data_IF_620675991558
#
_entry.id   IF_620675991558
#
_cell.length_a   1.000
_cell.length_b   1.000
_cell.length_c   1.000
_cell.angle_alpha   90.00
_cell.angle_beta   90.00
_cell.angle_gamma   90.00
#
_symmetry.space_group_name_H-M   'P 1'
#
loop_
_entity.id
_entity.type
_entity.pdbx_description
1 polymer ?
#
# COMPACT_ATOMS: atom_id res chain seq x y z
N UNK A 1 10.45 9.24 8.17
CA UNK A 1 10.33 7.97 7.51
C UNK A 1 8.66 7.83 8.00
N UNK A 2 7.86 7.38 8.44
CA UNK A 2 7.03 7.20 8.89
C UNK A 2 5.80 7.91 7.98
N UNK A 3 5.79 9.06 7.90
CA UNK A 3 5.44 10.01 7.41
C UNK A 3 4.93 9.71 5.96
N UNK A 4 6.08 9.39 4.91
CA UNK A 4 6.51 9.44 3.98
C UNK A 4 5.91 7.79 3.24
N UNK A 5 6.17 6.93 4.76
CA UNK A 5 5.68 5.37 4.37
C UNK A 5 4.10 5.61 4.27
N UNK A 6 3.00 6.68 5.30
CA UNK A 6 1.89 6.26 5.39
C UNK A 6 1.29 7.33 3.97
N UNK A 7 2.11 7.70 3.49
CA UNK A 7 1.87 9.21 1.99
C UNK A 7 1.72 7.60 1.09
N UNK A 8 3.04 7.11 0.81
CA UNK A 8 2.85 6.22 -0.40
C UNK A 8 1.83 5.11 -0.15
N UNK A 9 1.98 4.47 0.96
CA UNK A 9 0.53 4.14 1.08
C UNK A 9 -0.55 4.37 0.84
N UNK A 10 -1.36 5.53 1.33
CA UNK A 10 -2.37 6.06 0.49
C UNK A 10 -2.32 6.37 -0.63
N UNK A 11 -1.51 6.94 -1.36
CA UNK A 11 -1.70 7.17 -2.55
C UNK A 11 -1.78 5.33 -3.73
N UNK A 12 -0.84 4.41 -3.22
CA UNK A 12 -1.04 3.68 -3.60
C UNK A 12 -2.19 2.59 -3.62
N UNK A 13 -2.92 2.73 -2.54
CA UNK A 13 -4.79 2.26 -2.46
C UNK A 13 -5.54 3.35 -3.16
N UNK A 14 -5.45 4.33 -3.35
CA UNK A 14 -6.29 5.10 -3.84
C UNK A 14 -5.80 4.57 -5.68
N UNK A 15 -4.76 4.88 -6.24
CA UNK A 15 -3.93 4.35 -7.17
C UNK A 15 -4.94 3.21 -8.06
N UNK A 16 -5.12 2.48 -6.80
CA UNK A 16 -5.48 0.85 -7.27
C UNK A 16 -6.70 0.12 -6.19
N UNK A 17 -7.93 0.87 -6.53
CA UNK A 17 -8.63 0.67 -5.71
C UNK A 17 -9.32 -1.07 -5.45
N UNK A 18 -8.94 -0.97 -7.08
CA UNK A 18 -9.65 -3.18 -6.73
C UNK A 18 -8.84 -3.72 -6.13
N UNK A 19 -7.55 -3.38 -6.00
CA UNK A 19 -6.57 -4.32 -5.28
C UNK A 19 -6.85 -3.89 -3.71
N UNK A 20 -7.33 -2.75 -3.31
CA UNK A 20 -7.75 -2.90 -2.17
C UNK A 20 -8.84 -3.23 -1.59
N UNK A 21 -9.77 -2.96 -2.41
CA UNK A 21 -11.19 -4.21 -1.67
C UNK A 21 -10.77 -5.36 -2.26
N UNK A 22 -9.47 -5.98 -2.80
CA UNK A 22 -9.48 -7.32 -2.87
C UNK A 22 -9.06 -7.63 -1.91
N UNK A 23 -8.10 -6.78 -1.50
CA UNK A 23 -7.28 -7.31 -0.20
C UNK A 23 -8.43 -6.85 1.19
N UNK A 24 -9.72 -6.38 1.00
CA UNK A 24 -10.43 -6.83 2.21
C UNK A 24 -11.19 -7.66 2.18
N UNK A 25 -11.67 -8.46 1.08
CA UNK A 25 -12.70 -9.13 0.48
C UNK A 25 -11.45 -10.44 1.00
N UNK A 26 -10.42 -10.88 0.97
CA UNK A 26 -9.60 -11.59 1.17
C UNK A 26 -9.42 -12.33 -0.48
N UNK A 27 -9.35 -11.59 -1.98
CA UNK A 27 -9.33 -11.95 -2.82
C UNK A 27 -7.63 -12.23 -3.24
N UNK A 28 -7.54 -13.88 -3.61
CA UNK A 28 -6.14 -14.27 -3.70
C UNK A 28 -5.25 -13.19 -4.86
N UNK A 29 -4.33 -12.84 -4.33
CA UNK A 29 -3.08 -12.40 -4.91
C UNK A 29 -3.94 -10.75 -5.29
N UNK A 30 -5.03 -10.28 -4.80
CA UNK A 30 -5.16 -8.87 -4.42
C UNK A 30 -3.87 -7.53 -3.71
N UNK A 31 -3.95 -8.72 -2.23
CA UNK A 31 -2.77 -8.16 -1.51
C UNK A 31 -1.35 -8.03 -1.68
N UNK A 32 -0.85 -9.55 -2.80
CA UNK A 32 0.58 -9.50 -2.98
C UNK A 32 0.52 -8.38 -3.83
N UNK A 33 0.06 -8.41 -5.12
CA UNK A 33 0.25 -6.68 -5.95
C UNK A 33 -0.07 -6.23 -5.65
N UNK A 34 -1.06 -5.78 -4.35
CA UNK A 34 -0.62 -4.05 -4.19
C UNK A 34 0.22 -3.80 -2.87
N UNK A 35 0.71 -4.76 -2.48
CA UNK A 35 1.95 -4.56 -1.43
C UNK A 35 3.55 -4.39 -2.65
N UNK A 36 3.36 -5.19 -4.04
CA UNK A 36 4.57 -5.17 -4.75
C UNK A 36 4.05 -4.19 -5.62
N UNK A 37 3.28 -3.32 -5.69
CA UNK A 37 3.02 -2.02 -5.88
C UNK A 37 3.42 -1.11 -5.09
N UNK A 38 3.21 -0.94 -3.67
CA UNK A 38 3.15 -0.19 -2.84
C UNK A 38 5.06 0.24 -2.54
N UNK A 39 5.67 -1.07 -2.58
CA UNK A 39 7.08 -1.16 -2.52
C UNK A 39 7.52 -0.72 -3.54
N UNK A 40 7.45 -0.35 -4.65
CA UNK A 40 7.83 0.00 -5.85
C UNK A 40 7.45 1.52 -6.03
N UNK A 41 6.65 2.36 -5.82
CA UNK A 41 6.51 3.41 -5.10
C UNK A 41 7.44 4.06 -4.10
N UNK A 42 7.48 3.32 -3.12
CA UNK A 42 8.45 3.68 -1.69
C UNK A 42 9.93 3.57 -2.73
N UNK A 43 10.48 2.49 -3.17
CA UNK A 43 11.29 2.55 -3.95
C UNK A 43 11.80 3.57 -5.09
N UNK A 44 10.83 4.06 -5.50
CA UNK A 44 10.74 5.10 -6.54
C UNK A 44 11.12 6.25 -5.47
N UNK A 45 9.85 6.78 -4.72
CA UNK A 45 10.68 7.94 -3.80
C UNK A 45 11.92 7.78 -2.99
N UNK A 46 12.11 6.85 -3.02
CA UNK A 46 13.97 6.70 -1.50
C UNK A 46 15.14 6.91 -2.79
N UNK A 47 15.01 6.22 -3.75
CA UNK A 47 15.92 6.08 -4.86
C UNK A 47 16.82 4.95 -4.49
N UNK A 48 16.45 4.51 -3.52
CA UNK A 48 16.92 3.21 -3.15
C UNK A 48 16.15 1.94 -2.55
N UNK A 49 16.62 1.48 -2.56
CA UNK A 49 15.78 -0.50 -2.09
C UNK A 49 15.54 -0.23 -0.57
N UNK A 50 14.07 -0.02 -0.39
CA UNK A 50 13.89 -0.35 0.77
C UNK A 50 14.50 -1.41 2.03
N UNK A 51 14.33 -0.96 3.03
CA UNK A 51 14.81 -2.28 4.15
C UNK A 51 13.72 -3.09 4.33
N UNK A 52 13.93 -4.05 4.86
CA UNK A 52 12.95 -5.11 5.92
C UNK A 52 12.23 -4.08 6.91
N UNK A 53 12.81 -3.45 7.71
CA UNK A 53 11.90 -2.73 8.56
C UNK A 53 10.76 -1.53 7.94
N UNK A 54 11.60 -1.02 6.59
CA UNK A 54 10.59 0.15 6.05
C UNK A 54 9.62 -0.73 5.05
N UNK A 55 9.55 -2.02 4.23
CA UNK A 55 8.93 -2.92 3.73
C UNK A 55 7.49 -3.69 5.20
N UNK A 56 8.06 -3.59 5.82
CA UNK A 56 6.92 -4.08 7.29
C UNK A 56 6.52 -2.78 7.16
N UNK A 57 6.72 -1.71 7.99
CA UNK A 57 5.96 -0.61 7.69
C UNK A 57 5.12 -0.35 6.76
N UNK A 58 5.35 -0.12 5.74
CA UNK A 58 4.91 -0.04 4.47
C UNK A 58 3.55 -1.18 4.44
N UNK A 59 3.75 -2.26 4.93
CA UNK A 59 3.00 -3.50 5.02
C UNK A 59 1.53 -3.23 5.67
N UNK A 60 1.72 -2.82 7.39
CA UNK A 60 0.84 -2.25 8.24
C UNK A 60 0.52 -1.55 7.58
N UNK A 61 0.61 0.09 6.88
CA UNK A 61 0.07 1.02 6.16
C UNK A 61 0.02 0.88 5.76
N UNK A 62 -0.30 -0.08 4.42
CA UNK A 62 -1.21 -0.18 3.03
C UNK A 62 -2.24 -1.53 3.87
N UNK A 63 -1.99 -2.05 4.72
CA UNK A 63 -3.24 -2.66 5.27
C UNK A 63 -4.33 -1.88 6.08
N UNK A 64 -3.83 -1.20 7.38
CA UNK A 64 -4.14 -0.09 7.41
C UNK A 64 -5.31 0.81 6.33
N UNK A 65 -4.37 1.33 5.17
CA UNK A 65 -4.98 2.29 4.76
C UNK A 65 -6.13 1.19 3.76
N UNK A 66 -5.89 0.36 3.29
CA UNK A 66 -6.90 -0.55 2.40
C UNK A 66 -8.36 -0.60 3.04
N UNK A 67 -7.99 -0.79 4.78
CA UNK A 67 -9.13 -0.74 5.54
C UNK A 67 -9.98 -0.10 5.60
N UNK A 68 -10.00 1.40 5.38
CA UNK A 68 -10.22 2.79 5.95
C UNK A 68 -10.74 3.10 4.52
N UNK A 69 -10.32 3.48 3.82
CA UNK A 69 -10.39 3.80 2.17
C UNK A 69 -10.65 2.79 1.22
N UNK A 70 -11.87 1.58 0.89
CA UNK A 70 -12.53 1.02 0.10
C UNK A 70 -13.58 2.21 -0.58
N UNK A 71 -13.39 3.53 -0.80
CA UNK A 71 -14.58 3.93 -1.59
C UNK A 71 -14.55 5.68 -0.84
N UNK A 72 -13.74 6.20 -0.78
CA UNK A 72 -13.62 7.73 -1.37
C UNK A 72 -14.24 8.56 -2.53
N UNK A 73 -15.20 7.79 -2.91
CA UNK A 73 -16.31 8.21 -4.56
C UNK A 73 -17.34 7.10 -4.04
N UNK A 74 -18.42 7.77 -3.52
CA UNK A 74 -19.73 7.13 -3.30
C UNK A 74 -20.83 8.24 -4.35
#
# INVERSE_FOLDING_TARGET
MTDLIAEVARETVRAWPDLAVGTQTARPKAWGALAAKGVTALRERLGRVPSDAERRALWSALWSAARKEPGADG
#
